data_IF_052253075644
#
_entry.id   IF_052253075644
#
_cell.length_a   1.000
_cell.length_b   1.000
_cell.length_c   1.000
_cell.angle_alpha   90.00
_cell.angle_beta   90.00
_cell.angle_gamma   90.00
#
_symmetry.space_group_name_H-M   'P 1'
#
loop_
_entity.id
_entity.type
_entity.pdbx_description
1 polymer ?
#
# COMPACT_ATOMS: atom_id res chain seq x y z
N UNK A 1 -26.01 8.97 -0.14
CA UNK A 1 -24.40 9.07 0.28
C UNK A 1 -24.08 8.06 0.51
N UNK A 2 -22.16 8.26 0.18
CA UNK A 2 -21.49 7.49 0.20
C UNK A 2 -20.98 7.07 2.06
N UNK A 3 -21.71 5.61 2.48
CA UNK A 3 -21.13 6.02 4.18
C UNK A 3 -19.58 4.76 3.70
N UNK A 4 -18.83 5.72 4.26
CA UNK A 4 -17.42 5.54 4.35
C UNK A 4 -17.06 4.70 5.68
N UNK A 5 -16.60 3.65 5.77
CA UNK A 5 -16.14 2.90 7.02
C UNK A 5 -14.95 3.22 7.23
N UNK A 6 -14.45 4.76 7.99
CA UNK A 6 -13.25 5.17 8.26
C UNK A 6 -12.11 4.17 8.82
N UNK A 7 -12.66 3.25 9.89
CA UNK A 7 -11.93 2.18 10.67
C UNK A 7 -11.92 1.56 9.27
N UNK A 8 -11.98 1.09 9.01
CA UNK A 8 -11.35 -0.16 7.74
C UNK A 8 -10.49 0.58 6.92
N UNK A 9 -10.96 1.83 6.32
CA UNK A 9 -9.56 2.37 5.69
C UNK A 9 -8.38 2.33 6.18
N UNK A 10 -8.87 3.20 7.69
CA UNK A 10 -7.42 3.02 8.67
C UNK A 10 -6.79 1.50 9.14
N UNK A 11 -7.41 0.43 9.05
CA UNK A 11 -6.71 -1.05 9.20
C UNK A 11 -6.49 -1.60 7.92
N UNK A 12 -6.90 -1.14 6.86
CA UNK A 12 -6.30 -1.31 5.70
C UNK A 12 -4.89 -0.94 4.91
N UNK A 13 -5.19 1.02 5.56
CA UNK A 13 -3.95 1.26 5.72
C UNK A 13 -2.60 1.17 6.55
N UNK A 14 -2.50 0.65 7.40
CA UNK A 14 -2.02 -0.51 8.06
C UNK A 14 -1.37 -2.11 7.81
N UNK A 15 -2.59 -2.62 6.98
CA UNK A 15 -2.51 -3.97 6.48
C UNK A 15 -1.09 -4.12 5.22
N UNK A 16 -1.12 -2.62 4.68
CA UNK A 16 -0.47 -2.08 3.34
C UNK A 16 0.98 -1.95 3.83
N UNK A 17 0.99 -1.40 5.09
CA UNK A 17 2.11 -0.80 5.82
C UNK A 17 2.96 -2.28 6.50
N UNK A 18 2.28 -3.63 6.77
CA UNK A 18 2.57 -4.73 7.90
C UNK A 18 3.02 -5.57 5.92
N UNK A 19 1.84 -5.75 4.89
CA UNK A 19 2.32 -6.52 3.47
C UNK A 19 3.79 -6.20 3.20
N UNK A 20 3.77 -4.30 3.23
CA UNK A 20 5.51 -3.75 2.60
C UNK A 20 6.02 -4.12 3.14
N UNK A 21 5.83 -4.32 4.56
CA UNK A 21 7.28 -4.62 5.89
C UNK A 21 7.47 -5.88 5.31
N UNK A 22 6.82 -6.98 5.45
CA UNK A 22 7.26 -8.55 4.81
C UNK A 22 7.48 -8.59 3.77
N UNK A 23 7.35 -7.82 2.12
CA UNK A 23 7.33 -7.70 1.22
C UNK A 23 9.26 -7.24 1.41
N UNK A 24 9.74 -6.42 1.63
CA UNK A 24 10.79 -5.89 1.83
C UNK A 24 12.30 -6.34 3.06
N UNK A 25 11.43 -7.23 3.76
CA UNK A 25 12.15 -8.09 5.04
C UNK A 25 13.30 -8.97 3.91
N UNK A 26 13.70 -9.48 5.23
CA UNK A 26 15.22 -10.18 4.47
C UNK A 26 14.68 -11.66 4.30
N UNK A 27 13.39 -12.05 4.45
CA UNK A 27 12.70 -13.27 4.35
C UNK A 27 12.14 -13.44 2.99
N UNK A 28 11.57 -12.55 2.60
CA UNK A 28 11.22 -12.60 1.04
C UNK A 28 12.10 -11.92 0.30
N UNK A 29 11.81 -10.41 -0.30
CA UNK A 29 12.54 -9.90 -1.15
C UNK A 29 13.29 -9.08 -1.04
N UNK A 30 13.86 -8.30 0.27
CA UNK A 30 14.52 -7.13 0.41
C UNK A 30 15.62 -7.86 0.17
N UNK A 31 16.44 -9.01 0.09
CA UNK A 31 18.14 -8.68 0.35
C UNK A 31 18.43 -8.94 -1.38
N UNK A 32 16.93 -9.35 -2.25
CA UNK A 32 17.21 -9.35 -3.87
C UNK A 32 17.08 -8.07 -4.19
N UNK A 33 16.13 -7.25 -3.78
CA UNK A 33 15.51 -5.60 -4.13
C UNK A 33 17.45 -4.91 -3.61
N UNK A 34 17.74 -5.25 -2.74
CA UNK A 34 18.88 -4.47 -2.38
C UNK A 34 20.08 -4.43 -3.26
N UNK A 35 20.07 -5.95 -3.47
CA UNK A 35 21.39 -6.60 -4.45
C UNK A 35 20.94 -5.49 -5.56
N UNK A 36 19.76 -5.43 -6.26
CA UNK A 36 19.65 -4.94 -7.48
C UNK A 36 19.46 -3.81 -7.86
N UNK A 37 19.53 -2.88 -6.55
CA UNK A 37 19.33 -1.51 -6.71
C UNK A 37 20.76 -1.01 -6.48
N UNK A 38 21.34 -2.08 -6.06
CA UNK A 38 22.96 -0.86 -5.59
C UNK A 38 22.40 0.08 -4.33
N UNK A 39 21.62 -0.94 -3.21
CA UNK A 39 21.23 0.31 -2.53
C UNK A 39 22.64 0.00 -1.17
N UNK A 40 22.94 1.17 -1.62
CA UNK A 40 23.98 1.11 -0.37
C UNK A 40 23.71 2.52 0.50
N UNK A 41 23.40 1.81 1.99
CA UNK A 41 23.53 3.11 3.04
C UNK A 41 24.52 3.47 3.22
N UNK A 42 24.90 4.96 2.61
CA UNK A 42 25.80 6.00 3.32
C UNK A 42 26.01 6.50 4.38
N UNK A 43 26.99 5.81 5.51
CA UNK A 43 26.99 5.82 6.68
C UNK A 43 27.55 7.68 7.05
N UNK A 44 27.68 8.30 6.20
CA UNK A 44 28.05 9.26 6.12
C UNK A 44 27.08 10.43 6.02
N UNK A 45 25.65 10.06 5.24
CA UNK A 45 24.64 10.53 5.37
C UNK A 45 23.58 9.94 5.37
N UNK A 46 22.81 10.18 6.82
CA UNK A 46 22.42 9.40 7.60
C UNK A 46 20.91 9.72 7.22
N UNK A 47 20.23 9.51 5.95
CA UNK A 47 19.02 10.43 5.92
C UNK A 47 17.96 9.54 6.59
N UNK A 48 17.14 10.80 7.58
CA UNK A 48 16.10 10.50 8.05
C UNK A 48 15.03 10.40 7.61
N UNK A 49 14.37 8.90 7.72
CA UNK A 49 13.39 8.30 7.00
C UNK A 49 11.76 8.57 7.33
N UNK A 50 11.91 8.99 8.76
CA UNK A 50 10.61 10.05 8.94
C UNK A 50 9.91 10.47 8.30
N UNK A 51 9.85 11.63 7.26
CA UNK A 51 9.45 12.24 6.80
C UNK A 51 8.84 11.64 5.67
N UNK A 52 9.37 10.24 4.90
CA UNK A 52 9.33 9.86 4.02
C UNK A 52 8.44 8.77 4.01
N UNK A 53 8.60 8.04 4.92
CA UNK A 53 7.69 7.00 5.78
C UNK A 53 6.11 7.67 5.97
N UNK A 54 6.34 9.01 6.57
CA UNK A 54 4.04 9.77 6.84
C UNK A 54 4.40 10.49 6.02
N UNK A 55 4.89 10.88 4.72
CA UNK A 55 4.77 11.11 3.18
C UNK A 55 3.47 10.18 2.64
N UNK A 56 4.57 8.72 2.88
CA UNK A 56 3.95 7.40 2.14
C UNK A 56 2.57 7.01 3.05
N UNK A 57 2.44 7.02 4.13
CA UNK A 57 1.35 6.83 4.96
C UNK A 57 0.08 7.35 4.59
N UNK A 58 0.19 8.77 4.26
CA UNK A 58 -0.61 9.79 4.26
C UNK A 58 -1.09 9.36 2.66
N UNK A 59 -0.49 9.14 1.73
CA UNK A 59 -0.63 8.85 0.65
C UNK A 59 -1.41 7.74 0.61
N UNK A 60 -0.85 6.13 1.23
CA UNK A 60 -1.47 5.51 1.73
C UNK A 60 -3.35 5.54 1.99
N UNK A 61 -3.26 5.86 2.87
CA UNK A 61 -4.56 6.01 3.80
C UNK A 61 -5.58 6.88 2.21
N UNK A 62 -5.33 7.74 1.99
CA UNK A 62 -5.62 8.84 0.37
C UNK A 62 -6.17 7.63 -0.31
N UNK A 63 -5.21 6.82 -0.72
CA UNK A 63 -5.55 5.53 -1.76
C UNK A 63 -6.89 4.73 -1.29
N UNK A 64 -6.79 4.23 0.23
CA UNK A 64 -7.43 2.90 0.78
C UNK A 64 -8.67 4.38 0.52
N UNK A 65 -8.46 5.30 1.46
CA UNK A 65 -10.30 6.20 1.08
C UNK A 65 -10.97 6.07 -0.47
N UNK A 66 -10.18 6.56 -1.15
CA UNK A 66 -10.67 6.42 -2.76
C UNK A 66 -11.11 4.54 -3.12
N UNK A 67 -10.50 3.63 -2.45
CA UNK A 67 -10.57 2.78 -3.28
C UNK A 67 -12.22 2.44 -2.34
N UNK A 68 -12.34 2.69 -0.67
CA UNK A 68 -13.56 2.55 -0.48
C UNK A 68 -14.84 3.16 -1.16
N UNK A 69 -14.66 4.04 -1.62
CA UNK A 69 -15.42 4.61 -3.02
C UNK A 69 -15.37 3.69 -4.02
N UNK A 70 -15.24 2.93 -4.52
CA UNK A 70 -15.02 1.68 -5.73
C UNK A 70 -15.75 0.76 -4.96
N UNK A 71 -15.26 0.43 -3.78
CA UNK A 71 -16.03 -0.82 -3.07
C UNK A 71 -17.37 -0.49 -3.00
N UNK A 72 -17.64 0.24 -2.65
CA UNK A 72 -19.20 1.22 -2.55
C UNK A 72 -19.95 0.82 -3.98
N UNK A 73 -19.08 1.80 -4.85
CA UNK A 73 -19.52 2.25 -6.15
C UNK A 73 -19.79 0.25 -7.23
N UNK A 74 -18.98 -0.36 -6.51
CA UNK A 74 -19.38 -2.18 -7.17
C UNK A 74 -20.31 -2.85 -5.98
N UNK A 75 -20.95 -2.53 -5.27
CA UNK A 75 -21.78 -3.34 -4.21
C UNK A 75 -20.93 -4.55 -3.59
N UNK A 76 -19.50 -4.23 -3.15
CA UNK A 76 -18.43 -5.41 -3.20
C UNK A 76 -18.84 -5.45 -1.47
N UNK A 77 -19.67 -6.75 -1.37
CA UNK A 77 -20.13 -6.97 0.19
C UNK A 77 -19.63 -7.89 0.42
N UNK A 78 -18.54 -8.74 -0.20
CA UNK A 78 -17.95 -10.21 0.31
C UNK A 78 -16.39 -9.99 -0.17
N UNK A 79 -15.96 -10.13 0.49
CA UNK A 79 -13.99 -10.70 0.31
C UNK A 79 -13.89 -10.94 -1.14
N UNK A 80 -14.41 -11.95 -1.47
CA UNK A 80 -14.17 -11.99 -2.97
C UNK A 80 -14.28 -11.00 -3.85
N UNK A 81 -16.04 -10.27 -3.64
CA UNK A 81 -16.39 -8.61 -4.64
C UNK A 81 -15.08 -7.99 -4.27
N UNK A 82 -14.45 -7.74 -2.93
CA UNK A 82 -13.51 -6.72 -2.69
C UNK A 82 -12.53 -6.80 -3.35
N UNK A 83 -11.89 -8.53 -3.16
CA UNK A 83 -10.73 -8.91 -4.17
C UNK A 83 -10.97 -8.60 -5.63
N UNK A 84 -11.76 -9.11 -6.02
CA UNK A 84 -12.34 -8.01 -7.34
C UNK A 84 -11.87 -6.97 -8.27
N UNK A 85 -12.30 -6.41 -7.14
CA UNK A 85 -12.55 -5.21 -7.45
C UNK A 85 -11.08 -4.27 -7.15
N UNK A 86 -10.49 -4.77 -5.96
CA UNK A 86 -9.08 -4.37 -5.76
C UNK A 86 -8.20 -4.55 -7.24
N UNK A 87 -8.60 -5.81 -7.14
CA UNK A 87 -7.62 -6.32 -8.76
C UNK A 87 -7.95 -5.11 -9.69
N UNK A 88 -8.85 -5.27 -10.24
CA UNK A 88 -9.13 -4.02 -11.08
C UNK A 88 -8.49 -3.09 -11.13
N UNK A 89 -8.56 -2.37 -9.99
CA UNK A 89 -8.09 -0.86 -9.51
C UNK A 89 -6.32 -1.00 -9.77
N UNK A 90 -6.11 -2.47 -9.77
CA UNK A 90 -4.66 -2.64 -9.84
C UNK A 90 -4.71 -2.78 -11.42
N UNK A 91 -4.97 -3.66 -11.53
CA UNK A 91 -4.93 -4.08 -13.18
C UNK A 91 -4.93 -2.71 -14.25
N UNK A 92 -5.68 -1.72 -13.84
CA UNK A 92 -6.16 -0.67 -14.52
C UNK A 92 -5.11 0.85 -14.47
N UNK A 93 -4.33 0.85 -13.15
CA UNK A 93 -3.93 2.16 -12.57
C UNK A 93 -2.26 1.96 -12.39
N UNK A 94 -2.29 0.36 -11.70
CA UNK A 94 -0.85 -0.02 -11.39
C UNK A 94 -0.07 -0.39 -12.02
N UNK A 95 -0.27 -1.97 -12.67
CA UNK A 95 0.31 -2.42 -13.24
C UNK A 95 0.67 -2.30 -14.66
N UNK A 96 -0.12 -1.21 -15.45
CA UNK A 96 1.07 -0.97 -16.94
C UNK A 96 1.91 0.33 -16.94
N UNK A 97 2.26 1.09 -15.29
CA UNK A 97 3.40 1.69 -15.26
C UNK A 97 4.12 0.66 -14.54
#
# INVERSE_FOLDING_TARGET
MVQINFIAVLVSAFLNLAIGMIWYSPILFGKKWAEWTEFKIDPEKPINPMPLYLQSFLATILTYFVLAHFVEFTHSVTFQNGANTGFWCWLGFIMPV
#
